data_IF_308958361080
#
_entry.id   IF_308958361080
#
_cell.length_a   1.000
_cell.length_b   1.000
_cell.length_c   1.000
_cell.angle_alpha   90.00
_cell.angle_beta   90.00
_cell.angle_gamma   90.00
#
_symmetry.space_group_name_H-M   'P 1'
#
loop_
_entity.id
_entity.type
_entity.pdbx_description
1 polymer ?
#
# COMPACT_ATOMS: atom_id res chain seq x y z
N UNK A 1 -11.90 -7.94 29.00
CA UNK A 1 -10.78 -8.81 29.22
C UNK A 1 -10.34 -8.89 27.86
N UNK A 2 -9.77 -8.37 27.21
CA UNK A 2 -8.91 -8.45 25.85
C UNK A 2 -8.43 -9.77 25.47
N UNK A 3 -9.12 -10.78 24.90
CA UNK A 3 -7.87 -11.86 24.93
C UNK A 3 -6.98 -11.98 23.92
N UNK A 4 -5.78 -12.50 24.33
CA UNK A 4 -4.54 -11.98 23.85
C UNK A 4 -4.70 -12.57 22.37
N UNK A 5 -3.85 -12.39 21.47
CA UNK A 5 -3.45 -13.08 19.74
C UNK A 5 -2.84 -14.35 20.32
N UNK A 6 -2.36 -14.61 21.01
CA UNK A 6 -1.36 -16.03 21.96
C UNK A 6 -2.78 -16.89 22.11
N UNK A 7 -3.79 -16.48 22.87
CA UNK A 7 -4.83 -17.35 23.03
C UNK A 7 -5.69 -17.82 21.56
N UNK A 8 -5.74 -16.82 20.46
CA UNK A 8 -6.66 -17.61 19.10
C UNK A 8 -5.59 -18.09 18.42
N UNK A 9 -4.16 -18.26 18.51
CA UNK A 9 -3.33 -19.26 18.17
C UNK A 9 -3.70 -20.43 18.61
N UNK A 10 -3.92 -20.63 19.42
CA UNK A 10 -4.07 -22.16 20.15
C UNK A 10 -5.25 -22.81 19.93
N UNK A 11 -6.43 -21.93 19.39
CA UNK A 11 -7.70 -22.50 19.20
C UNK A 11 -8.11 -22.93 17.55
N UNK A 12 -6.93 -22.28 16.98
CA UNK A 12 -6.89 -22.50 15.35
C UNK A 12 -6.27 -23.65 14.96
N UNK A 13 -6.99 -24.51 14.64
CA UNK A 13 -6.50 -25.38 13.52
C UNK A 13 -5.06 -25.28 12.76
N UNK A 14 -4.09 -25.71 12.67
CA UNK A 14 -2.85 -25.29 11.78
C UNK A 14 -2.98 -24.94 10.20
N UNK A 15 -4.09 -25.66 10.15
CA UNK A 15 -4.36 -25.00 8.23
C UNK A 15 -4.89 -24.01 8.75
N UNK A 16 -5.75 -23.49 8.75
CA UNK A 16 -6.46 -22.09 9.30
C UNK A 16 -5.46 -21.62 9.65
N UNK A 17 -4.55 -21.65 10.72
CA UNK A 17 -3.20 -20.66 11.00
C UNK A 17 -2.47 -20.47 9.86
N UNK A 18 -2.25 -21.09 9.05
CA UNK A 18 -1.65 -21.22 8.22
C UNK A 18 -1.96 -19.94 6.64
N UNK A 19 -3.32 -20.55 6.25
CA UNK A 19 -4.20 -19.53 5.66
C UNK A 19 -4.47 -18.45 5.77
N UNK A 20 -4.40 -17.90 7.44
CA UNK A 20 -4.65 -16.75 7.66
C UNK A 20 -3.22 -15.58 7.64
N UNK A 21 -2.36 -16.34 7.78
CA UNK A 21 -0.85 -16.04 8.07
C UNK A 21 -0.42 -15.46 6.55
N UNK A 22 -0.93 -16.38 5.35
CA UNK A 22 -1.03 -16.00 4.20
C UNK A 22 -1.19 -14.40 3.85
N UNK A 23 -2.20 -14.07 4.20
CA UNK A 23 -2.55 -12.62 4.16
C UNK A 23 -2.63 -11.69 5.40
N UNK A 24 -1.24 -10.88 5.25
CA UNK A 24 -0.81 -10.27 6.25
C UNK A 24 -1.86 -9.43 7.41
N UNK A 25 -2.70 -8.31 6.27
CA UNK A 25 -3.24 -7.57 7.00
C UNK A 25 -4.94 -8.55 7.67
N UNK A 26 -4.79 -9.57 7.21
CA UNK A 26 -5.63 -10.31 8.46
C UNK A 26 -5.19 -11.03 9.62
N UNK A 27 -3.91 -11.38 9.41
CA UNK A 27 -2.86 -11.58 10.56
C UNK A 27 -3.42 -11.14 11.69
N UNK A 28 -3.85 -11.60 12.97
CA UNK A 28 -3.92 -11.04 14.07
C UNK A 28 -2.24 -10.41 14.44
N UNK A 29 -2.13 -9.02 14.67
CA UNK A 29 -1.01 -8.45 15.29
C UNK A 29 -1.17 -7.86 16.51
N UNK A 30 -0.09 -8.53 17.08
CA UNK A 30 0.64 -7.98 18.53
C UNK A 30 1.22 -6.18 18.19
N UNK A 31 1.04 -6.08 17.22
CA UNK A 31 1.95 -4.16 17.16
C UNK A 31 1.02 -3.48 17.83
N UNK A 32 1.75 -2.52 17.91
CA UNK A 32 1.50 -1.71 19.54
C UNK A 32 0.33 -0.47 18.56
N UNK A 33 0.06 -0.33 17.11
CA UNK A 33 -0.47 0.45 16.59
C UNK A 33 -1.86 -0.68 15.73
N UNK A 34 -1.60 -1.49 15.86
CA UNK A 34 -2.72 -2.75 15.78
C UNK A 34 -4.24 -2.12 15.81
N UNK A 35 -4.89 -1.76 14.66
CA UNK A 35 -6.24 -1.56 15.06
C UNK A 35 -7.37 -2.44 14.65
N UNK A 36 -8.65 -2.35 15.56
CA UNK A 36 -9.59 -2.69 15.82
C UNK A 36 -10.75 -2.20 14.96
N UNK A 37 -11.15 -2.86 14.23
CA UNK A 37 -12.47 -2.42 13.24
C UNK A 37 -13.71 -2.80 14.06
N UNK A 38 -15.12 -2.00 13.34
CA UNK A 38 -16.03 -2.08 14.12
C UNK A 38 -17.11 -3.17 13.47
N UNK A 39 -18.15 -3.56 13.84
CA UNK A 39 -18.78 -4.61 13.12
C UNK A 39 -19.16 -3.81 11.85
N UNK A 40 -19.79 -4.45 11.01
CA UNK A 40 -20.24 -4.75 9.48
C UNK A 40 -18.68 -3.79 8.21
N UNK A 41 -17.64 -3.72 8.79
CA UNK A 41 -16.36 -3.47 8.05
C UNK A 41 -16.17 -4.61 7.61
N UNK A 42 -15.53 -4.60 6.35
CA UNK A 42 -15.13 -5.37 4.78
C UNK A 42 -13.74 -6.19 5.93
N UNK A 43 -12.96 -5.50 6.63
CA UNK A 43 -11.83 -6.47 7.12
C UNK A 43 -12.63 -7.86 8.68
N UNK A 44 -13.88 -6.71 9.02
CA UNK A 44 -14.80 -7.95 10.30
C UNK A 44 -15.52 -8.89 9.30
N UNK A 45 -15.48 -8.22 8.24
CA UNK A 45 -16.89 -9.60 7.14
C UNK A 45 -15.83 -10.60 6.80
N UNK A 46 -14.72 -10.14 6.40
CA UNK A 46 -13.29 -11.22 5.85
C UNK A 46 -13.03 -12.24 7.21
N UNK A 47 -12.71 -11.51 8.13
CA UNK A 47 -12.75 -12.10 9.71
C UNK A 47 -13.58 -13.13 10.06
N UNK A 48 -15.12 -12.94 10.02
CA UNK A 48 -16.19 -13.79 10.44
C UNK A 48 -16.50 -14.79 8.72
N UNK A 49 -15.86 -14.19 7.87
CA UNK A 49 -15.69 -15.59 6.45
C UNK A 49 -15.45 -16.62 6.64
N UNK A 50 -13.96 -16.48 7.19
CA UNK A 50 -12.76 -17.12 7.78
C UNK A 50 -13.03 -17.77 8.99
N UNK A 51 -13.75 -17.86 9.90
CA UNK A 51 -14.50 -18.05 10.97
C UNK A 51 -13.01 -17.95 12.31
N UNK A 52 -12.60 -17.08 11.78
CA UNK A 52 -12.14 -16.01 13.11
C UNK A 52 -12.53 -15.66 14.14
N UNK A 53 -14.00 -15.22 13.77
CA UNK A 53 -14.30 -14.41 15.06
C UNK A 53 -15.78 -15.39 14.69
N UNK A 54 -15.48 -15.22 16.59
CA UNK A 54 -17.75 -15.44 17.16
C UNK A 54 -18.66 -14.62 16.75
N UNK A 55 -19.56 -14.94 16.14
CA UNK A 55 -20.84 -13.85 15.77
C UNK A 55 -21.12 -13.21 16.57
N UNK A 56 -20.92 -13.42 18.20
CA UNK A 56 -21.14 -12.30 19.21
C UNK A 56 -20.21 -11.33 19.26
N UNK A 57 -19.08 -11.11 18.67
CA UNK A 57 -17.94 -10.56 18.59
C UNK A 57 -18.33 -9.24 18.12
N UNK A 58 -18.16 -7.96 19.43
CA UNK A 58 -18.47 -6.65 18.47
C UNK A 58 -17.21 -6.31 17.81
N UNK A 59 -16.07 -6.63 17.42
CA UNK A 59 -15.36 -5.92 16.80
C UNK A 59 -14.66 -7.00 16.19
N UNK A 60 -13.37 -6.48 15.22
CA UNK A 60 -12.80 -7.78 14.61
C UNK A 60 -11.30 -7.51 15.59
N UNK A 61 -10.57 -8.55 14.97
CA UNK A 61 -9.55 -9.29 15.97
C UNK A 61 -8.70 -7.96 15.15
N UNK A 62 -7.44 -7.09 15.74
CA UNK A 62 -6.45 -6.24 15.98
C UNK A 62 -5.79 -6.21 14.62
N UNK A 63 -5.73 -5.93 13.50
CA UNK A 63 -5.11 -5.81 12.02
C UNK A 63 -4.10 -4.48 12.01
N UNK A 64 -3.04 -5.10 10.97
CA UNK A 64 -2.39 -3.73 10.45
C UNK A 64 -3.34 -2.60 9.73
N UNK A 65 -2.79 -1.41 10.26
CA UNK A 65 -3.44 -0.42 9.61
C UNK A 65 -2.23 0.22 8.43
N UNK A 66 -2.78 -0.35 7.57
CA UNK A 66 -2.45 -0.38 5.95
C UNK A 66 -2.94 1.26 5.34
N UNK A 67 -3.54 2.14 6.16
CA UNK A 67 -4.19 3.21 5.50
C UNK A 67 -3.23 4.24 6.48
N UNK A 68 -2.64 4.07 7.46
CA UNK A 68 -1.58 4.98 8.07
C UNK A 68 -0.23 4.60 7.71
N UNK A 69 0.02 3.38 7.02
CA UNK A 69 1.40 3.41 6.00
C UNK A 69 0.90 4.46 4.94
N UNK A 70 0.04 4.13 4.42
CA UNK A 70 -0.21 4.78 2.87
C UNK A 70 0.33 6.22 3.95
N UNK A 71 -0.60 6.81 4.91
CA UNK A 71 -0.20 8.33 4.94
C UNK A 71 0.83 8.49 5.42
N UNK A 72 1.91 7.90 6.01
CA UNK A 72 3.19 8.01 6.24
C UNK A 72 4.00 8.26 5.03
N UNK A 73 3.69 7.00 4.29
CA UNK A 73 4.40 7.25 3.15
C UNK A 73 4.29 8.29 1.79
N UNK A 74 3.25 8.70 1.98
CA UNK A 74 3.24 9.42 0.98
C UNK A 74 3.23 11.04 1.96
N UNK A 75 3.09 11.08 2.82
CA UNK A 75 3.66 12.71 3.57
C UNK A 75 5.36 12.43 3.19
N UNK A 76 5.61 11.47 3.54
CA UNK A 76 7.83 10.98 3.28
C UNK A 76 7.84 11.68 2.21
N UNK A 77 7.18 10.87 0.68
CA UNK A 77 7.24 11.26 -0.62
C UNK A 77 7.11 12.78 -0.87
N UNK A 78 5.88 13.63 -0.16
CA UNK A 78 5.77 14.74 -0.40
C UNK A 78 6.95 15.60 0.16
N UNK A 79 7.11 15.24 1.42
CA UNK A 79 8.73 15.96 1.72
C UNK A 79 9.73 15.83 1.15
N UNK A 80 10.25 14.56 0.12
CA UNK A 80 10.47 14.52 -0.72
C UNK A 80 10.71 15.52 -1.60
N UNK A 81 10.09 15.75 -2.21
CA UNK A 81 9.53 15.98 -3.52
C UNK A 81 9.49 17.33 -3.26
N UNK A 82 9.48 18.12 -1.75
CA UNK A 82 9.27 19.62 -1.94
C UNK A 82 10.70 20.17 -1.26
N UNK A 83 11.86 18.73 -0.93
CA UNK A 83 13.34 19.01 -0.32
C UNK A 83 13.73 18.83 -1.52
N UNK A 84 13.12 17.96 -3.24
CA UNK A 84 13.66 17.93 -4.77
C UNK A 84 13.38 19.52 -5.24
N UNK A 85 12.22 19.41 -4.94
CA UNK A 85 12.13 21.22 -5.68
C UNK A 85 13.11 22.35 -5.25
N UNK A 86 13.62 22.54 -3.96
CA UNK A 86 14.64 23.41 -3.81
C UNK A 86 16.05 23.36 -4.66
N UNK A 87 16.42 22.11 -5.23
CA UNK A 87 17.66 21.54 -5.83
C UNK A 87 17.13 22.38 -7.47
N UNK A 88 16.09 22.83 -7.79
CA UNK A 88 15.71 23.64 -9.24
C UNK A 88 15.88 22.60 -10.58
N UNK A 89 15.26 21.45 -10.05
CA UNK A 89 15.28 20.49 -11.30
C UNK A 89 14.69 20.70 -12.54
N UNK A 90 14.27 20.68 -13.76
CA UNK A 90 13.72 20.56 -14.88
C UNK A 90 12.39 20.30 -15.11
N UNK A 91 12.05 20.77 -15.80
CA UNK A 91 10.24 21.30 -15.84
C UNK A 91 9.87 19.80 -15.90
N UNK A 92 8.34 19.88 -15.38
CA UNK A 92 7.82 18.56 -15.04
C UNK A 92 8.75 17.29 -14.11
N UNK A 93 9.74 17.67 -14.05
CA UNK A 93 10.22 16.49 -13.02
C UNK A 93 9.86 16.04 -11.74
N UNK A 94 9.68 17.06 -10.80
CA UNK A 94 8.63 16.95 -9.79
C UNK A 94 7.01 16.39 -10.49
N UNK A 95 6.42 16.04 -11.20
CA UNK A 95 5.17 15.74 -11.17
C UNK A 95 5.23 14.22 -11.86
N UNK A 96 6.72 14.23 -12.66
CA UNK A 96 7.10 12.75 -13.00
C UNK A 96 7.72 11.65 -11.78
N UNK A 97 8.12 12.64 -10.85
CA UNK A 97 8.83 11.55 -9.29
C UNK A 97 7.49 11.42 -8.43
N UNK A 98 6.53 12.36 -8.54
CA UNK A 98 5.25 12.54 -7.34
C UNK A 98 4.56 11.04 -8.44
N UNK A 99 4.32 11.38 -9.40
CA UNK A 99 3.21 10.11 -9.54
C UNK A 99 4.12 8.56 -9.93
N UNK A 100 5.16 8.48 -9.92
CA UNK A 100 6.24 7.54 -9.86
C UNK A 100 6.41 6.73 -8.99
N UNK A 101 6.77 7.80 -7.71
CA UNK A 101 6.65 7.73 -6.14
C UNK A 101 5.29 7.08 -5.96
N UNK A 102 4.18 8.01 -5.90
CA UNK A 102 2.73 7.37 -5.24
C UNK A 102 2.88 5.85 -5.89
N UNK A 103 2.61 5.74 -6.98
CA UNK A 103 2.53 4.41 -8.08
C UNK A 103 3.34 3.46 -7.32
N UNK A 104 4.68 3.80 -6.84
CA UNK A 104 5.35 2.97 -6.11
C UNK A 104 5.01 2.37 -4.64
N UNK A 105 4.49 3.17 -3.95
CA UNK A 105 3.82 3.54 -2.53
C UNK A 105 2.33 2.59 -2.76
N UNK A 106 1.49 2.84 -3.85
CA UNK A 106 0.62 2.06 -3.73
C UNK A 106 0.61 0.24 -4.47
N UNK A 107 2.01 0.18 -5.55
CA UNK A 107 2.35 -1.06 -5.78
C UNK A 107 2.62 -1.78 -4.41
N UNK A 108 3.79 -1.24 -3.47
CA UNK A 108 4.22 -1.87 -2.31
C UNK A 108 2.85 -2.18 -1.53
N UNK A 109 1.86 -1.31 -0.91
CA UNK A 109 0.97 -1.41 0.15
C UNK A 109 -0.11 -2.60 -0.58
N UNK A 110 -0.39 -2.40 -1.69
CA UNK A 110 -1.42 -3.62 -2.56
C UNK A 110 -1.27 -5.08 -1.95
N UNK A 111 0.92 -5.16 -1.87
CA UNK A 111 1.10 -6.51 -1.57
C UNK A 111 0.39 -6.78 -0.14
N UNK A 112 0.22 -5.83 0.63
CA UNK A 112 -0.20 -6.10 2.11
C UNK A 112 -1.82 -5.85 2.18
N UNK A 113 -2.47 -5.35 1.34
CA UNK A 113 -3.68 -5.37 1.27
C UNK A 113 -4.35 -6.62 0.21
N UNK A 114 -4.86 -7.64 0.64
CA UNK A 114 -5.46 -8.47 -0.23
C UNK A 114 -6.93 -8.63 -0.23
N UNK A 115 -7.84 -7.42 0.04
CA UNK A 115 -8.89 -7.22 -0.24
C UNK A 115 -9.29 -7.66 -1.80
N UNK A 116 -8.59 -7.66 -2.70
CA UNK A 116 -9.47 -7.77 -4.34
C UNK A 116 -8.54 -8.79 -4.78
N UNK A 117 -9.66 -9.58 -5.29
CA UNK A 117 -9.41 -10.67 -6.40
C UNK A 117 -8.28 -10.17 -7.14
N UNK A 118 -7.78 -11.30 -7.72
CA UNK A 118 -7.00 -10.67 -8.85
C UNK A 118 -7.77 -10.89 -10.27
N UNK A 119 -7.57 -9.89 -11.15
CA UNK A 119 -8.04 -9.78 -12.31
C UNK A 119 -7.34 -10.45 -13.39
N UNK A 120 -5.74 -9.96 -13.20
CA UNK A 120 -5.35 -10.68 -14.79
C UNK A 120 -3.89 -10.98 -14.01
N UNK A 121 -3.36 -12.08 -14.85
CA UNK A 121 -2.42 -12.98 -14.44
C UNK A 121 -1.78 -12.63 -12.71
N UNK A 122 -2.73 -13.10 -11.85
CA UNK A 122 -2.36 -12.52 -10.43
C UNK A 122 -2.23 -11.57 -9.73
N UNK A 123 -2.46 -10.31 -10.53
CA UNK A 123 -2.33 -9.00 -10.67
C UNK A 123 -3.45 -8.37 -9.75
N UNK A 124 -3.89 -7.41 -9.06
CA UNK A 124 -5.27 -6.68 -8.86
C UNK A 124 -5.06 -5.57 -9.84
N UNK A 125 -6.19 -5.21 -9.66
CA UNK A 125 -6.75 -3.87 -10.83
C UNK A 125 -5.72 -2.70 -10.13
N UNK A 126 -5.36 -2.47 -8.92
CA UNK A 126 -4.29 -1.69 -8.42
C UNK A 126 -3.36 -1.32 -8.73
N UNK A 127 -2.60 -2.80 -9.15
CA UNK A 127 -1.05 -3.15 -9.41
C UNK A 127 -1.14 -2.73 -10.46
N UNK A 128 -1.99 -3.33 -11.80
CA UNK A 128 -1.93 -2.99 -13.43
C UNK A 128 -2.11 -1.22 -13.48
N UNK A 129 -2.93 -0.72 -12.62
CA UNK A 129 -2.66 0.95 -12.75
C UNK A 129 -2.01 1.33 -12.63
N UNK A 130 -1.20 0.54 -11.28
CA UNK A 130 0.45 1.42 -10.72
C UNK A 130 1.37 1.02 -11.57
N UNK A 131 1.53 0.15 -12.08
CA UNK A 131 2.29 -0.49 -13.15
C UNK A 131 2.11 0.31 -14.38
N UNK A 132 1.33 0.73 -14.67
CA UNK A 132 1.04 1.61 -16.06
C UNK A 132 1.29 2.89 -16.16
N UNK A 133 0.87 3.69 -14.65
CA UNK A 133 1.22 4.77 -13.99
C UNK A 133 3.13 4.60 -13.59
N UNK A 134 3.35 4.12 -13.48
CA UNK A 134 5.14 4.07 -13.29
C UNK A 134 5.55 4.15 -14.39
N UNK A 135 5.44 3.32 -15.48
CA UNK A 135 5.79 3.14 -16.70
C UNK A 135 5.54 4.89 -17.56
N UNK A 136 4.38 5.43 -17.42
CA UNK A 136 4.14 6.45 -18.18
C UNK A 136 5.02 7.40 -17.35
N UNK A 137 4.85 7.80 -16.32
CA UNK A 137 5.93 8.41 -14.81
C UNK A 137 7.59 8.24 -15.85
N UNK A 138 8.04 6.98 -16.36
CA UNK A 138 9.55 6.53 -16.05
C UNK A 138 9.38 7.29 -18.10
N UNK A 139 8.83 7.02 -18.75
CA UNK A 139 8.52 7.74 -19.95
C UNK A 139 8.59 9.06 -20.36
N UNK A 140 7.58 9.71 -19.72
CA UNK A 140 7.31 11.11 -19.51
C UNK A 140 8.96 11.52 -18.49
N UNK A 141 9.42 11.21 -18.11
CA UNK A 141 10.67 11.88 -17.08
C UNK A 141 11.49 12.02 -18.33
N UNK A 142 12.23 10.57 -18.55
CA UNK A 142 13.18 10.14 -19.93
C UNK A 142 13.24 11.11 -21.12
N UNK A 143 11.62 12.00 -21.42
CA UNK A 143 11.58 12.76 -22.59
C UNK A 143 11.50 14.20 -22.23
N UNK A 144 11.47 14.61 -21.09
CA UNK A 144 11.47 15.79 -20.25
C UNK A 144 13.02 15.94 -20.21
N UNK A 145 13.98 15.26 -19.49
CA UNK A 145 14.85 14.94 -19.42
C UNK A 145 15.87 15.34 -20.90
N UNK A 146 15.59 14.90 -22.36
CA UNK A 146 15.97 14.46 -22.86
C UNK A 146 15.64 16.32 -23.67
N UNK A 147 13.87 17.02 -23.50
CA UNK A 147 14.41 18.05 -23.91
C UNK A 147 14.87 19.15 -23.35
N UNK A 148 15.29 19.44 -21.72
CA UNK A 148 15.75 19.87 -21.00
C UNK A 148 17.27 20.21 -21.73
N UNK A 149 17.54 18.77 -21.87
CA UNK A 149 19.07 19.07 -22.14
C UNK A 149 19.76 19.74 -23.89
N UNK A 150 18.44 19.35 -24.75
CA UNK A 150 18.78 19.89 -26.24
C UNK A 150 18.30 21.62 -25.59
N UNK A 151 17.33 21.88 -24.91
CA UNK A 151 17.46 23.54 -24.48
C UNK A 151 18.76 24.15 -24.27
N UNK A 152 19.57 23.50 -23.36
CA UNK A 152 20.98 24.19 -22.69
C UNK A 152 21.79 23.33 -23.64
N UNK A 153 21.86 22.86 -24.39
CA UNK A 153 22.69 22.93 -26.03
C UNK A 153 22.32 24.41 -26.60
N UNK A 154 21.13 24.19 -27.35
CA UNK A 154 20.57 25.49 -28.19
C UNK A 154 21.19 26.71 -27.19
N UNK A 155 21.30 26.90 -25.88
CA UNK A 155 21.50 28.40 -25.44
C UNK A 155 22.76 28.31 -25.51
N UNK A 156 23.97 27.60 -25.37
CA UNK A 156 25.48 27.52 -25.02
C UNK A 156 25.90 27.40 -26.87
N UNK A 157 25.35 27.58 -27.46
CA UNK A 157 25.81 27.69 -29.22
C UNK A 157 25.31 29.21 -29.38
#
# INVERSE_FOLDING_TARGET
PTRRSSDLREQLDGATVARVCTLPWLCPSNWPLAVTFARGTSAYMDQMLLGLLSPLQPRSLPCHPVQLYEAVLTAVLAGVLVWYQSRRPFPYSIACCGLGGYALIRLLLEVLRADHAAVCCGLTEAQLISIGCLFVAIVWYMCAYKSAQRNHQKSAA
#
